data_IF_309422284187
#
_entry.id   IF_309422284187
#
_cell.length_a   1.000
_cell.length_b   1.000
_cell.length_c   1.000
_cell.angle_alpha   90.00
_cell.angle_beta   90.00
_cell.angle_gamma   90.00
#
_symmetry.space_group_name_H-M   'P 1'
#
loop_
_entity.id
_entity.type
_entity.pdbx_description
1 polymer ?
#
# COMPACT_ATOMS: atom_id res chain seq x y z
N UNK A 1 -1.37 6.09 -20.44
CA UNK A 1 -2.06 4.69 -19.59
C UNK A 1 -0.77 4.55 -18.82
N UNK A 2 0.44 4.04 -19.19
CA UNK A 2 1.35 3.35 -18.11
C UNK A 2 2.05 4.35 -17.22
N UNK A 3 1.32 5.87 -17.41
CA UNK A 3 2.10 7.35 -16.81
C UNK A 3 0.93 7.16 -15.24
N UNK A 4 0.06 6.90 -15.62
CA UNK A 4 -1.39 7.37 -14.43
C UNK A 4 -1.67 6.22 -13.48
N UNK A 5 -2.07 5.34 -14.11
CA UNK A 5 -2.11 3.87 -13.53
C UNK A 5 -1.65 3.79 -12.47
N UNK A 6 0.19 3.96 -12.50
CA UNK A 6 1.04 3.95 -10.75
C UNK A 6 0.57 4.25 -10.12
N UNK A 7 0.29 6.15 -10.57
CA UNK A 7 -0.60 6.74 -9.27
C UNK A 7 -1.84 6.06 -8.69
N UNK A 8 -2.72 6.21 -9.52
CA UNK A 8 -3.94 5.64 -8.83
C UNK A 8 -3.96 4.18 -7.99
N UNK A 9 -3.07 3.36 -8.66
CA UNK A 9 -3.03 1.94 -7.53
C UNK A 9 -2.01 2.22 -6.35
N UNK A 10 -1.02 3.28 -6.09
CA UNK A 10 -0.43 3.41 -5.56
C UNK A 10 -1.38 4.16 -4.01
N UNK A 11 -2.60 5.53 -4.59
CA UNK A 11 -3.15 5.37 -4.17
C UNK A 11 -4.10 4.08 -3.08
N UNK A 12 -4.65 3.62 -4.09
CA UNK A 12 -5.37 2.74 -3.35
C UNK A 12 -4.50 1.99 -2.09
N UNK A 13 -3.60 1.79 -3.17
CA UNK A 13 -2.25 0.72 -1.72
C UNK A 13 -1.97 1.71 -0.87
N UNK A 14 -1.67 2.82 -0.78
CA UNK A 14 -2.15 3.50 0.41
C UNK A 14 -3.24 3.41 1.62
N UNK A 15 -4.42 3.67 1.04
CA UNK A 15 -5.48 3.03 1.83
C UNK A 15 -5.63 2.47 2.66
N UNK A 16 -5.48 1.13 1.96
CA UNK A 16 -5.21 -0.36 2.91
C UNK A 16 -4.25 -0.46 3.89
N UNK A 17 -2.73 0.47 3.75
CA UNK A 17 -1.48 0.41 4.15
C UNK A 17 -2.40 1.42 5.34
N UNK A 18 -3.11 2.36 5.56
CA UNK A 18 -3.61 3.32 6.15
C UNK A 18 -4.64 2.75 7.43
N UNK A 19 -5.90 1.79 6.21
CA UNK A 19 -6.63 1.01 7.12
C UNK A 19 -6.23 -0.09 8.18
N UNK A 20 -4.96 -0.54 7.82
CA UNK A 20 -4.18 -1.73 8.49
C UNK A 20 -3.84 -0.64 9.90
N UNK A 21 -2.69 -0.01 9.92
CA UNK A 21 -2.08 0.76 10.71
C UNK A 21 -3.23 1.87 11.51
N UNK A 22 -3.94 2.24 11.39
CA UNK A 22 -4.87 3.07 12.16
C UNK A 22 -6.35 1.80 12.91
N UNK A 23 -6.38 0.69 11.72
CA UNK A 23 -7.26 -0.41 13.06
C UNK A 23 -6.38 -1.13 13.58
N UNK A 24 -5.45 -1.22 13.96
CA UNK A 24 -4.67 -1.48 15.22
C UNK A 24 -4.68 -1.17 16.31
N UNK A 25 -4.60 -0.23 16.00
CA UNK A 25 -4.98 1.26 16.80
C UNK A 25 -5.85 1.36 17.86
N UNK A 26 -6.96 1.22 17.26
CA UNK A 26 -8.59 1.41 17.33
C UNK A 26 -8.61 0.31 17.97
N UNK A 27 -8.42 -0.94 18.17
CA UNK A 27 -8.88 -2.26 18.61
C UNK A 27 -7.48 -2.97 19.73
N UNK A 28 -7.34 -2.12 20.59
CA UNK A 28 -6.53 -2.35 21.83
C UNK A 28 -6.55 -3.29 22.72
N UNK A 29 -8.30 -3.25 22.93
CA UNK A 29 -8.70 -4.82 23.96
C UNK A 29 -8.43 -6.19 22.99
N UNK A 30 -7.95 -6.34 22.10
CA UNK A 30 -8.16 -8.08 21.36
C UNK A 30 -6.37 -8.12 21.17
N UNK A 31 -6.67 -9.10 20.99
CA UNK A 31 -4.94 -10.21 21.14
C UNK A 31 -4.26 -9.71 20.33
N UNK A 32 -3.11 -9.09 20.53
CA UNK A 32 -1.71 -9.04 20.08
C UNK A 32 -2.13 -9.83 18.50
N UNK A 33 -2.18 -10.93 18.54
CA UNK A 33 -1.55 -12.09 17.73
C UNK A 33 -2.96 -12.02 16.80
N UNK A 34 -4.31 -11.89 17.02
CA UNK A 34 -5.25 -11.47 16.03
C UNK A 34 -5.10 -10.24 15.14
N UNK A 35 -4.65 -9.19 15.98
CA UNK A 35 -4.38 -7.97 15.57
C UNK A 35 -3.52 -7.94 14.16
N UNK A 36 -2.51 -8.87 14.40
CA UNK A 36 -1.08 -8.82 13.60
C UNK A 36 -1.42 -9.85 12.41
N UNK A 37 -2.55 -10.72 12.67
CA UNK A 37 -2.86 -11.70 11.56
C UNK A 37 -4.01 -10.75 10.31
N UNK A 38 -4.67 -10.03 11.00
CA UNK A 38 -5.49 -9.40 10.51
C UNK A 38 -4.88 -7.87 9.58
N UNK A 39 -3.97 -7.60 10.01
CA UNK A 39 -3.08 -6.16 9.88
C UNK A 39 -2.57 -6.89 8.50
N UNK A 40 -1.85 -8.10 9.01
CA UNK A 40 -1.14 -8.49 7.27
C UNK A 40 -2.09 -9.55 6.46
N UNK A 41 -2.93 -9.55 6.94
CA UNK A 41 -4.22 -9.88 5.31
C UNK A 41 -5.04 -8.79 5.16
N UNK A 42 -4.73 -7.54 5.60
CA UNK A 42 -4.94 -6.19 5.09
C UNK A 42 -3.46 -5.58 3.95
N UNK A 43 -2.69 -5.73 4.48
CA UNK A 43 -1.19 -5.35 3.80
C UNK A 43 -0.95 -6.67 2.55
N UNK A 44 -1.86 -7.77 2.68
CA UNK A 44 -1.73 -8.84 1.16
C UNK A 44 -2.56 -8.19 0.20
N UNK A 45 -3.65 -7.76 0.52
CA UNK A 45 -4.65 -6.42 -0.27
C UNK A 45 -3.60 -5.65 -0.88
N UNK A 46 -2.89 -4.53 0.22
CA UNK A 46 -2.14 -3.54 -0.50
C UNK A 46 -1.03 -4.13 -1.63
N UNK A 47 -0.27 -5.11 -1.19
CA UNK A 47 0.82 -5.52 -2.43
C UNK A 47 0.14 -6.02 -3.71
N UNK A 48 -1.49 -6.52 -3.68
CA UNK A 48 -1.65 -6.82 -4.83
C UNK A 48 -2.12 -5.30 -5.89
N UNK A 49 -2.14 -4.13 -4.83
CA UNK A 49 -2.25 -3.07 -5.93
C UNK A 49 -0.65 -2.16 -5.72
N UNK A 50 0.41 -2.13 -4.73
CA UNK A 50 1.53 -1.64 -5.43
C UNK A 50 2.68 -2.73 -6.07
N UNK A 51 2.48 -3.82 -6.67
CA UNK A 51 3.00 -4.55 -6.95
C UNK A 51 2.82 -4.39 -8.81
N UNK A 52 1.48 -4.61 -9.17
CA UNK A 52 1.51 -3.63 -10.54
C UNK A 52 1.75 -2.66 -10.16
N UNK A 53 1.39 -1.17 -9.48
CA UNK A 53 1.66 0.09 -9.92
C UNK A 53 3.30 0.20 -10.29
N UNK A 54 4.01 -0.61 -9.53
CA UNK A 54 5.53 -0.39 -9.61
C UNK A 54 6.25 -1.33 -10.82
N UNK A 55 5.62 -2.70 -11.28
CA UNK A 55 5.77 -3.08 -12.44
C UNK A 55 5.49 -2.57 -13.54
N UNK A 56 4.49 -1.49 -13.80
CA UNK A 56 3.93 -1.01 -14.70
C UNK A 56 4.75 -0.17 -15.06
N UNK A 57 4.85 1.14 -13.31
CA UNK A 57 5.51 1.84 -13.53
C UNK A 57 6.92 2.08 -14.30
N UNK A 58 7.56 1.33 -13.42
CA UNK A 58 9.11 0.73 -14.41
C UNK A 58 9.17 0.70 -15.57
N UNK A 59 7.76 1.01 -16.61
CA UNK A 59 8.23 1.28 -17.71
C UNK A 59 8.78 2.55 -18.39
N UNK A 60 7.99 3.23 -17.54
CA UNK A 60 8.13 4.76 -17.79
C UNK A 60 8.93 5.89 -16.67
N UNK A 61 9.19 5.25 -15.55
CA UNK A 61 9.60 5.99 -14.77
C UNK A 61 10.74 5.13 -13.58
N UNK A 62 11.76 5.97 -13.51
CA UNK A 62 12.89 5.55 -12.47
C UNK A 62 12.19 5.04 -11.57
N UNK A 63 13.12 3.47 -10.87
CA UNK A 63 12.64 3.07 -9.20
C UNK A 63 13.35 4.47 -7.96
N UNK A 64 13.79 4.99 -8.28
CA UNK A 64 14.03 6.36 -7.80
C UNK A 64 12.46 7.19 -7.66
N UNK A 65 12.20 7.44 -8.74
CA UNK A 65 10.67 8.09 -9.15
C UNK A 65 9.42 7.68 -8.49
N UNK A 66 9.56 6.17 -8.62
CA UNK A 66 8.20 5.34 -7.98
C UNK A 66 8.70 5.19 -6.50
N UNK A 67 9.56 5.32 -6.03
CA UNK A 67 9.94 5.34 -4.89
C UNK A 67 9.33 7.31 -3.90
N UNK A 68 10.27 8.16 -4.57
CA UNK A 68 9.45 9.28 -4.13
C UNK A 68 8.21 9.60 -4.49
N UNK A 69 7.40 8.90 -5.02
CA UNK A 69 5.98 8.77 -5.53
C UNK A 69 5.17 8.52 -4.05
N UNK A 70 5.59 6.97 -3.90
CA UNK A 70 4.91 6.48 -2.79
C UNK A 70 5.32 7.58 -1.32
N UNK A 71 6.49 7.86 -1.50
CA UNK A 71 6.93 8.75 0.12
C UNK A 71 6.05 10.05 -0.14
N UNK A 72 5.06 10.43 -1.11
CA UNK A 72 4.22 11.95 -1.39
C UNK A 72 2.99 11.30 -1.29
N UNK A 73 2.73 9.84 -1.16
CA UNK A 73 1.39 9.59 -0.94
C UNK A 73 1.46 8.70 0.06
N UNK A 74 2.58 8.63 1.26
CA UNK A 74 1.89 7.71 2.24
C UNK A 74 1.90 9.27 3.44
#
# INVERSE_FOLDING_TARGET
WPQVAPIILLVCSNVFMTLAWYGHLKFKSVPLVTVVLVSWGIAFVEYCFAVPANRIGSAVYSPAELKTMQEVIT
#
